data_IF_822303896369
#
_entry.id   IF_822303896369
#
_cell.length_a   1.000
_cell.length_b   1.000
_cell.length_c   1.000
_cell.angle_alpha   90.00
_cell.angle_beta   90.00
_cell.angle_gamma   90.00
#
_symmetry.space_group_name_H-M   'P 1'
#
loop_
_entity.id
_entity.type
_entity.pdbx_description
1 polymer ?
#
# COMPACT_ATOMS: atom_id res chain seq x y z
N UNK A 1 7.43 3.12 40.23
CA UNK A 1 7.33 3.86 38.65
C UNK A 1 6.58 4.26 37.88
N UNK A 2 6.46 5.18 37.28
CA UNK A 2 4.98 5.02 36.15
C UNK A 2 6.23 5.69 34.45
N UNK A 3 7.05 4.61 34.58
CA UNK A 3 7.96 4.94 33.28
C UNK A 3 6.92 3.91 32.25
N UNK A 4 6.32 3.43 32.61
CA UNK A 4 5.34 1.93 31.66
C UNK A 4 4.77 3.05 30.97
N UNK A 5 3.92 4.07 30.84
CA UNK A 5 3.06 4.15 30.26
C UNK A 5 3.00 5.98 29.17
N UNK A 6 4.05 5.21 28.05
CA UNK A 6 4.49 6.96 27.38
C UNK A 6 4.07 5.93 25.75
N UNK A 7 3.87 6.95 24.86
CA UNK A 7 3.79 7.06 23.12
C UNK A 7 4.59 8.17 22.42
N UNK A 8 5.75 7.81 21.90
CA UNK A 8 6.41 8.39 20.83
C UNK A 8 5.41 9.25 20.03
N UNK A 9 4.42 10.16 20.39
CA UNK A 9 3.63 10.85 19.19
C UNK A 9 4.11 11.41 18.08
N UNK A 10 5.61 11.65 17.78
CA UNK A 10 6.32 11.86 16.66
C UNK A 10 6.66 10.95 15.52
N UNK A 11 7.37 9.50 16.16
CA UNK A 11 7.31 8.24 15.42
C UNK A 11 5.98 7.51 15.00
N UNK A 12 4.80 7.69 16.03
CA UNK A 12 3.66 7.29 15.59
C UNK A 12 2.98 7.87 14.43
N UNK A 13 2.61 9.14 14.70
CA UNK A 13 2.87 10.03 13.47
C UNK A 13 3.33 9.62 12.32
N UNK A 14 4.64 9.93 11.93
CA UNK A 14 5.63 9.31 10.81
C UNK A 14 4.88 8.10 10.31
N UNK A 15 4.91 6.77 11.57
CA UNK A 15 3.84 5.82 10.64
C UNK A 15 2.95 5.58 10.75
N UNK A 16 1.85 6.64 10.84
CA UNK A 16 0.93 6.27 10.44
C UNK A 16 0.56 7.22 8.96
N UNK A 17 1.42 8.28 9.06
CA UNK A 17 1.15 8.61 7.67
C UNK A 17 1.85 8.05 6.81
N UNK A 18 2.95 7.14 6.99
CA UNK A 18 3.76 6.62 5.87
C UNK A 18 3.03 5.37 5.54
N UNK A 19 2.81 4.86 6.35
CA UNK A 19 1.30 3.27 6.41
C UNK A 19 0.16 4.04 5.70
N UNK A 20 -0.37 4.75 5.96
CA UNK A 20 -1.64 5.59 5.06
C UNK A 20 -0.84 5.95 3.48
N UNK A 21 -0.18 6.27 3.40
CA UNK A 21 0.11 6.98 2.01
C UNK A 21 0.81 5.47 0.85
N UNK A 22 1.23 4.55 1.73
CA UNK A 22 1.36 3.38 1.11
C UNK A 22 0.25 2.78 0.70
N UNK A 23 -0.85 2.98 1.58
CA UNK A 23 -2.20 2.14 1.36
C UNK A 23 -2.97 2.86 0.78
N UNK A 24 -2.77 4.24 0.03
CA UNK A 24 -3.14 5.19 -0.46
C UNK A 24 -2.80 4.29 -2.22
N UNK A 25 -1.24 4.32 -2.00
CA UNK A 25 -0.79 4.14 -3.56
C UNK A 25 -1.37 2.77 -4.14
N UNK A 26 -1.54 1.70 -3.06
CA UNK A 26 -1.41 0.51 -3.75
C UNK A 26 -3.08 -0.23 -3.63
N UNK A 27 -3.88 0.46 -3.25
CA UNK A 27 -5.28 0.28 -2.77
C UNK A 27 -6.10 0.76 -3.92
N UNK A 28 -5.55 1.52 -4.97
CA UNK A 28 -6.01 1.60 -6.58
C UNK A 28 -5.72 0.26 -7.66
N UNK A 29 -5.03 -0.23 -6.71
CA UNK A 29 -5.42 -1.86 -8.09
C UNK A 29 -6.62 -2.57 -7.15
N UNK A 30 -6.93 -2.65 -6.30
CA UNK A 30 -8.56 -3.12 -5.72
C UNK A 30 -9.73 -2.43 -6.22
N UNK A 31 -9.63 -0.97 -6.47
CA UNK A 31 -10.17 0.01 -7.07
C UNK A 31 -10.87 -0.12 -7.88
N UNK A 32 -9.59 0.13 -8.89
CA UNK A 32 -9.62 1.12 -10.45
C UNK A 32 -9.44 0.20 -11.67
N UNK A 33 -8.31 -1.28 -11.48
CA UNK A 33 -7.88 -1.94 -12.04
C UNK A 33 -8.84 -3.10 -12.94
N UNK A 34 -10.48 -3.37 -12.56
CA UNK A 34 -10.84 -4.02 -13.55
C UNK A 34 -11.32 -2.67 -14.79
N UNK A 35 -11.61 -1.43 -14.28
CA UNK A 35 -11.62 -0.48 -14.84
C UNK A 35 -11.02 -0.08 -15.89
N UNK A 36 -9.55 -0.29 -15.60
CA UNK A 36 -8.46 0.03 -15.81
C UNK A 36 -8.46 -1.53 -17.47
N UNK A 37 -8.58 -2.16 -17.08
CA UNK A 37 -8.29 -3.76 -17.71
C UNK A 37 -9.68 -3.61 -18.74
N UNK A 38 -10.90 -3.23 -18.39
CA UNK A 38 -11.73 -2.59 -19.51
C UNK A 38 -11.40 -1.81 -20.59
N UNK A 39 -10.52 -0.98 -19.99
CA UNK A 39 -9.84 0.23 -21.16
C UNK A 39 -8.83 -0.37 -22.33
N UNK A 40 -8.32 -1.51 -21.38
CA UNK A 40 -7.18 -2.56 -22.56
C UNK A 40 -8.22 -3.26 -23.13
N UNK A 41 -9.06 -3.81 -23.07
CA UNK A 41 -10.19 -4.49 -23.60
C UNK A 41 -10.15 -5.50 -23.25
N UNK A 42 -9.52 -5.83 -21.86
CA UNK A 42 -9.19 -7.34 -21.39
C UNK A 42 -10.70 -7.92 -20.42
N UNK A 43 -11.27 -9.05 -20.38
CA UNK A 43 -12.73 -9.26 -19.77
C UNK A 43 -11.84 -9.30 -18.45
N UNK A 44 -13.41 -9.28 -17.71
CA UNK A 44 -14.52 -8.88 -16.34
C UNK A 44 -13.65 -10.19 -15.52
N UNK A 45 -13.67 -11.23 -16.13
CA UNK A 45 -12.83 -12.59 -15.40
C UNK A 45 -11.35 -12.51 -15.38
N UNK A 46 -10.87 -11.44 -16.32
CA UNK A 46 -9.04 -11.66 -16.12
C UNK A 46 -9.03 -10.60 -14.89
N UNK A 47 -9.93 -9.56 -14.77
CA UNK A 47 -9.68 -8.52 -13.97
C UNK A 47 -9.48 -9.19 -12.57
N UNK A 48 -10.83 -10.22 -11.87
CA UNK A 48 -10.78 -10.73 -10.79
C UNK A 48 -9.75 -11.96 -10.58
N UNK A 49 -8.92 -12.42 -11.61
CA UNK A 49 -7.45 -12.73 -11.28
C UNK A 49 -6.60 -11.90 -11.15
N UNK A 50 -6.50 -11.21 -11.31
CA UNK A 50 -5.44 -9.89 -11.17
C UNK A 50 -5.35 -9.55 -10.00
N UNK A 51 -6.85 -9.12 -9.35
CA UNK A 51 -6.96 -8.63 -7.94
C UNK A 51 -6.51 -9.95 -6.85
N UNK A 52 -7.01 -11.06 -7.37
CA UNK A 52 -6.68 -12.50 -7.03
C UNK A 52 -4.81 -12.34 -6.74
N UNK A 53 -4.42 -12.40 -7.32
CA UNK A 53 -3.06 -12.04 -7.47
C UNK A 53 -2.47 -11.09 -6.83
N UNK A 54 -2.76 -10.10 -6.55
CA UNK A 54 -2.29 -9.07 -5.71
C UNK A 54 -2.70 -9.03 -4.55
N UNK A 55 -3.79 -9.41 -3.70
CA UNK A 55 -4.12 -9.96 -2.54
C UNK A 55 -3.11 -11.11 -2.06
N UNK A 56 -2.56 -12.24 -2.88
CA UNK A 56 -2.13 -13.38 -2.77
C UNK A 56 -0.71 -12.70 -2.52
N UNK A 57 -0.26 -12.10 -3.63
CA UNK A 57 1.07 -11.22 -3.22
C UNK A 57 1.23 -10.40 -1.94
N UNK A 58 0.32 -9.83 -1.35
CA UNK A 58 0.57 -9.41 -0.09
C UNK A 58 0.17 -10.24 0.79
N UNK A 59 0.08 -11.61 0.65
CA UNK A 59 -0.02 -12.29 1.91
C UNK A 59 1.17 -12.95 1.96
N UNK A 60 2.07 -13.53 0.85
CA UNK A 60 3.36 -13.89 0.44
C UNK A 60 4.52 -13.73 1.89
N UNK A 61 4.87 -12.14 1.69
CA UNK A 61 5.53 -11.75 2.15
C UNK A 61 5.83 -12.07 4.00
N UNK A 62 4.90 -12.36 4.44
CA UNK A 62 4.50 -12.76 6.00
C UNK A 62 5.07 -13.76 6.35
N UNK A 63 5.18 -14.87 4.89
CA UNK A 63 5.38 -16.38 5.31
C UNK A 63 7.16 -16.12 5.28
N UNK A 64 8.30 -15.41 4.76
CA UNK A 64 9.32 -15.46 4.41
C UNK A 64 9.58 -14.12 5.04
N UNK A 65 9.02 -13.55 6.27
CA UNK A 65 9.44 -12.14 6.39
C UNK A 65 10.66 -11.79 6.99
N UNK A 66 10.98 -12.99 8.04
CA UNK A 66 12.67 -12.84 8.55
C UNK A 66 13.90 -13.07 7.42
N UNK A 67 13.25 -13.60 6.71
CA UNK A 67 14.41 -13.52 5.09
C UNK A 67 14.72 -12.42 4.41
N UNK A 68 13.31 -11.53 4.42
CA UNK A 68 13.15 -10.56 3.65
C UNK A 68 13.91 -9.51 4.13
N UNK A 69 13.56 -8.94 5.86
CA UNK A 69 14.52 -8.31 6.45
C UNK A 69 15.83 -8.91 6.93
N UNK A 70 16.40 -10.05 6.43
CA UNK A 70 17.77 -10.24 6.61
C UNK A 70 18.35 -9.86 5.39
N UNK A 71 17.78 -9.67 4.42
CA UNK A 71 18.50 -9.40 2.76
C UNK A 71 18.39 -7.62 2.65
N UNK A 72 17.37 -7.18 2.95
CA UNK A 72 17.02 -5.83 2.73
C UNK A 72 17.59 -5.27 4.00
N UNK A 73 17.69 -5.40 5.09
CA UNK A 73 18.15 -4.67 5.98
C UNK A 73 17.65 -3.41 7.21
N UNK A 74 18.46 -2.22 6.90
CA UNK A 74 17.70 -0.96 6.80
C UNK A 74 17.26 -0.55 5.98
N UNK A 75 17.29 -1.08 4.58
CA UNK A 75 16.49 -0.31 2.99
C UNK A 75 15.73 -1.56 2.92
N UNK A 76 14.46 -1.91 4.16
CA UNK A 76 13.30 -3.02 3.34
C UNK A 76 12.91 -1.87 3.33
N UNK A 77 12.21 -0.63 3.65
CA UNK A 77 11.10 0.56 3.19
C UNK A 77 11.71 0.46 1.80
N UNK A 78 12.69 1.41 2.06
CA UNK A 78 12.91 1.82 0.31
C UNK A 78 13.02 0.54 -0.73
N UNK A 79 13.12 -0.39 -0.43
CA UNK A 79 13.16 -2.10 -1.46
C UNK A 79 11.69 -2.03 -1.98
N UNK A 80 10.93 -1.43 -0.34
CA UNK A 80 9.23 -1.82 -0.84
C UNK A 80 8.39 -1.34 -1.30
N UNK A 81 8.45 0.17 -1.18
CA UNK A 81 8.57 1.47 -1.95
C UNK A 81 8.88 0.83 -3.45
N UNK A 82 9.75 0.38 -3.99
CA UNK A 82 10.53 0.59 -5.02
C UNK A 82 9.51 -0.64 -5.72
N UNK A 83 9.45 -1.56 -5.18
CA UNK A 83 8.23 -2.81 -5.53
C UNK A 83 6.93 -2.00 -6.21
N UNK A 84 6.72 -1.36 -5.30
CA UNK A 84 4.99 -0.66 -5.48
C UNK A 84 5.28 0.12 -6.47
N UNK A 85 6.23 0.71 -6.80
CA UNK A 85 6.53 1.76 -7.67
C UNK A 85 6.66 1.26 -9.10
N UNK A 86 7.79 0.37 -9.02
CA UNK A 86 7.57 -0.67 -10.24
C UNK A 86 6.57 -1.05 -10.50
N UNK A 87 5.56 -1.93 -9.45
CA UNK A 87 4.15 -2.50 -9.63
C UNK A 87 3.31 -1.52 -10.52
N UNK A 88 3.14 -0.32 -10.41
CA UNK A 88 2.49 0.54 -10.84
C UNK A 88 2.41 0.91 -12.14
N UNK A 89 3.72 1.19 -12.49
CA UNK A 89 4.32 1.58 -13.48
C UNK A 89 4.52 0.57 -14.71
N UNK A 90 4.63 -0.90 -13.93
CA UNK A 90 3.69 -2.46 -15.40
C UNK A 90 2.40 -2.47 -15.27
N UNK A 91 1.52 -1.99 -14.44
CA UNK A 91 -0.07 -1.83 -14.53
C UNK A 91 0.06 -1.03 -15.94
N UNK A 92 0.63 0.12 -15.79
CA UNK A 92 0.23 1.50 -16.58
C UNK A 92 0.23 0.87 -17.93
N UNK A 93 1.95 -0.13 -18.13
CA UNK A 93 1.86 -0.74 -19.36
C UNK A 93 0.98 -2.32 -19.32
N UNK A 94 0.17 -1.80 -20.26
CA UNK A 94 -0.87 -3.15 -20.72
C UNK A 94 -0.15 -4.63 -20.88
N UNK A 95 0.87 -4.39 -21.13
CA UNK A 95 1.39 -5.90 -20.93
C UNK A 95 1.77 -6.49 -19.93
N UNK A 96 2.09 -5.65 -18.90
CA UNK A 96 2.61 -6.30 -17.76
C UNK A 96 1.54 -6.29 -16.34
N UNK A 97 0.56 -6.35 -16.82
CA UNK A 97 -0.46 -6.31 -15.62
C UNK A 97 -0.14 -7.23 -14.36
N UNK A 98 -0.12 -8.24 -15.13
CA UNK A 98 0.76 -9.42 -14.16
C UNK A 98 1.55 -9.38 -12.61
N UNK A 99 3.06 -8.91 -13.77
CA UNK A 99 4.32 -8.46 -12.81
C UNK A 99 3.91 -7.12 -12.03
N UNK A 100 3.18 -6.36 -12.60
CA UNK A 100 2.40 -5.27 -11.76
C UNK A 100 1.65 -5.30 -10.50
N UNK A 101 0.84 -6.03 -10.68
CA UNK A 101 0.38 -6.56 -9.58
C UNK A 101 1.01 -7.77 -8.83
N UNK A 102 1.71 -8.42 -8.85
CA UNK A 102 2.38 -9.23 -8.33
C UNK A 102 3.66 -8.32 -7.24
N UNK A 103 4.16 -7.24 -7.90
CA UNK A 103 4.88 -6.61 -7.31
C UNK A 103 4.32 -5.46 -6.47
N UNK A 104 3.44 -4.65 -6.82
CA UNK A 104 2.93 -3.85 -5.83
C UNK A 104 2.01 -4.44 -4.59
N UNK A 105 1.76 -5.47 -4.99
CA UNK A 105 1.22 -6.82 -4.17
C UNK A 105 2.23 -7.10 -3.10
N UNK A 106 3.80 -7.54 -3.20
CA UNK A 106 4.40 -8.09 -2.65
C UNK A 106 5.27 -6.49 -1.97
N UNK A 107 5.54 -5.79 -2.43
CA UNK A 107 6.03 -4.54 -1.48
C UNK A 107 4.78 -4.30 -1.09
N UNK A 108 3.51 -3.60 -0.74
CA UNK A 108 2.73 -3.58 0.58
C UNK A 108 2.96 -5.10 1.82
N UNK A 109 2.86 -5.65 1.47
CA UNK A 109 2.60 -7.08 2.18
C UNK A 109 3.98 -7.22 3.11
N UNK A 110 5.05 -6.77 2.23
CA UNK A 110 6.21 -6.31 3.50
C UNK A 110 6.13 -5.15 4.47
N UNK A 111 5.63 -3.95 3.73
CA UNK A 111 5.68 -2.48 4.69
C UNK A 111 4.69 -3.39 5.81
N UNK A 112 3.28 -3.80 5.30
CA UNK A 112 2.64 -3.89 6.53
C UNK A 112 2.73 -4.34 8.03
N UNK A 113 3.52 -5.76 7.48
CA UNK A 113 4.31 -6.29 9.18
C UNK A 113 5.27 -5.20 9.72
N UNK A 114 6.13 -5.04 9.02
CA UNK A 114 7.17 -3.61 9.51
C UNK A 114 6.89 -2.71 9.99
N UNK A 115 5.27 -1.45 9.49
CA UNK A 115 5.05 -1.16 10.09
C UNK A 115 4.03 -1.50 11.43
N UNK A 116 3.69 -2.44 11.49
CA UNK A 116 2.95 -2.84 13.08
C UNK A 116 3.99 -3.06 13.93
N UNK A 117 5.30 -3.81 13.35
CA UNK A 117 5.98 -4.22 14.42
C UNK A 117 7.00 -2.77 14.63
N UNK A 118 7.29 -1.94 13.88
CA UNK A 118 7.72 -0.52 14.55
C UNK A 118 6.75 0.58 15.67
N UNK A 119 5.54 0.43 15.25
CA UNK A 119 4.33 0.52 16.20
C UNK A 119 4.19 0.33 17.27
N UNK A 120 4.72 -1.04 17.54
CA UNK A 120 4.93 -1.29 18.88
C UNK A 120 5.88 -1.22 20.06
N UNK A 121 7.05 -0.68 18.56
CA UNK A 121 8.30 0.30 19.62
C UNK A 121 8.28 1.28 19.97
N UNK A 122 6.99 2.48 19.32
CA UNK A 122 6.75 3.48 20.17
C UNK A 122 5.94 3.89 21.22
N UNK A 123 5.40 2.54 21.76
CA UNK A 123 4.46 2.63 22.97
C UNK A 123 5.26 1.86 24.00
N UNK A 124 4.39 1.88 25.04
CA UNK A 124 4.85 0.79 26.43
C UNK A 124 3.79 -0.26 25.91
N UNK A 125 4.10 -0.86 26.71
CA UNK A 125 3.17 -2.21 26.79
C UNK A 125 1.45 -2.11 27.03
N UNK A 126 1.52 -1.05 27.57
CA UNK A 126 -0.24 -0.79 28.28
C UNK A 126 -0.62 0.17 27.14
N UNK A 127 -0.20 0.57 26.33
CA UNK A 127 -0.34 1.69 25.04
C UNK A 127 -0.28 1.46 23.90
N UNK A 128 0.82 0.12 23.94
CA UNK A 128 0.54 -1.04 22.04
C UNK A 128 -0.62 -0.78 21.30
N UNK A 129 -1.89 -1.53 22.15
CA UNK A 129 -3.31 -1.43 21.18
C UNK A 129 -3.48 -0.08 20.88
N UNK A 130 -3.78 1.03 21.66
CA UNK A 130 -4.24 1.99 21.52
C UNK A 130 -2.87 2.71 20.12
N UNK A 131 -2.14 2.59 20.08
CA UNK A 131 -1.00 2.71 18.70
C UNK A 131 -1.43 2.29 17.28
N UNK A 132 -1.43 1.22 17.90
CA UNK A 132 -1.82 -0.08 16.86
C UNK A 132 -3.23 0.31 16.15
N UNK A 133 -4.27 0.81 17.33
CA UNK A 133 -5.51 0.98 16.83
C UNK A 133 -5.51 2.73 15.72
N UNK A 134 -4.66 3.48 15.85
CA UNK A 134 -3.94 4.49 15.83
C UNK A 134 -4.15 4.36 14.02
N UNK A 135 -2.29 3.40 13.60
CA UNK A 135 -2.15 2.99 12.96
C UNK A 135 -2.87 2.37 11.67
N UNK A 136 -3.95 1.48 12.07
CA UNK A 136 -5.00 0.95 11.51
C UNK A 136 -6.61 1.45 11.27
N UNK A 137 -6.53 2.93 12.01
CA UNK A 137 -7.17 3.67 11.46
C UNK A 137 -7.24 4.49 10.44
N UNK A 138 -5.66 4.78 10.35
CA UNK A 138 -5.41 5.66 9.10
C UNK A 138 -5.33 5.10 8.10
N UNK A 139 -4.89 3.54 8.03
CA UNK A 139 -5.06 2.51 6.87
C UNK A 139 -6.28 2.68 6.47
N UNK A 140 -7.38 2.81 6.83
CA UNK A 140 -8.76 2.70 6.64
C UNK A 140 -9.04 3.68 6.48
N UNK A 141 -8.84 5.00 6.79
CA UNK A 141 -9.33 6.32 6.36
C UNK A 141 -8.51 6.58 5.16
N UNK A 142 -7.10 6.17 4.27
CA UNK A 142 -6.49 6.19 3.22
C UNK A 142 -7.18 5.39 2.35
N UNK A 143 -7.69 3.96 2.70
CA UNK A 143 -8.72 2.86 1.85
C UNK A 143 -10.13 4.16 1.12
N UNK A 144 -10.60 4.62 2.60
CA UNK A 144 -11.93 5.76 2.32
C UNK A 144 -11.69 6.99 1.81
N UNK A 145 -10.26 7.45 1.69
CA UNK A 145 -10.12 8.88 0.66
C UNK A 145 -9.50 8.58 -0.21
N UNK A 146 -8.96 7.62 -0.84
CA UNK A 146 -8.28 7.02 -2.00
C UNK A 146 -8.95 7.43 -3.51
N UNK A 147 -10.56 6.97 -3.52
CA UNK A 147 -11.38 7.07 -4.60
C UNK A 147 -11.92 8.72 -4.44
N UNK A 148 -11.73 9.36 -3.71
CA UNK A 148 -12.26 10.56 -3.62
C UNK A 148 -11.17 11.39 -4.06
N UNK A 149 -9.42 11.15 -3.33
CA UNK A 149 -8.62 12.15 -4.09
C UNK A 149 -8.57 11.87 -5.55
N UNK A 150 -8.93 10.97 -5.75
CA UNK A 150 -8.27 10.37 -7.53
C UNK A 150 -9.25 11.29 -8.36
N UNK A 151 -10.91 11.25 -7.95
CA UNK A 151 -11.86 11.19 -8.65
C UNK A 151 -12.17 13.17 -8.48
N UNK A 152 -11.43 13.64 -7.36
CA UNK A 152 -11.36 15.50 -7.42
C UNK A 152 -9.80 15.58 -8.37
N UNK A 153 -8.89 14.82 -8.45
CA UNK A 153 -7.66 15.38 -9.02
C UNK A 153 -8.01 14.38 -10.96
N UNK A 154 -9.09 14.26 -10.84
CA UNK A 154 -8.95 13.72 -12.25
C UNK A 154 -9.68 15.13 -12.76
N UNK A 155 -11.23 15.44 -11.72
CA UNK A 155 -12.04 16.89 -11.85
C UNK A 155 -10.85 18.06 -12.46
N UNK A 156 -9.99 18.21 -11.55
CA UNK A 156 -8.88 19.69 -11.81
C UNK A 156 -8.51 19.36 -12.98
N UNK A 157 -8.05 18.23 -13.12
CA UNK A 157 -6.90 18.13 -14.34
C UNK A 157 -7.68 17.58 -15.41
N UNK A 158 -9.19 17.85 -15.36
CA UNK A 158 -10.13 17.34 -16.80
C UNK A 158 -9.16 15.92 -17.53
N UNK A 159 -8.88 14.93 -16.49
CA UNK A 159 -9.03 13.78 -17.17
C UNK A 159 -9.76 12.81 -16.57
N UNK A 160 -10.48 11.93 -17.57
CA UNK A 160 -11.66 10.85 -17.35
C UNK A 160 -10.99 9.31 -17.61
N UNK A 161 -9.97 8.86 -18.23
CA UNK A 161 -9.26 7.91 -18.23
C UNK A 161 -8.97 7.22 -16.32
N UNK A 162 -9.33 5.79 -16.95
CA UNK A 162 -8.78 4.99 -15.42
C UNK A 162 -7.26 5.27 -15.34
N UNK A 163 -6.84 5.00 -16.64
CA UNK A 163 -5.16 4.99 -16.41
C UNK A 163 -4.54 6.25 -15.67
N UNK A 164 -5.54 7.89 -15.71
CA UNK A 164 -4.72 8.40 -15.10
C UNK A 164 -4.29 8.37 -13.30
N UNK A 165 -5.43 7.91 -12.84
CA UNK A 165 -5.37 7.00 -11.39
C UNK A 165 -4.22 6.14 -11.35
N UNK A 166 -3.72 5.12 -11.49
CA UNK A 166 -2.55 4.78 -11.65
C UNK A 166 -1.39 5.42 -12.03
N UNK A 167 -1.37 6.53 -13.01
CA UNK A 167 -0.31 7.73 -13.32
C UNK A 167 -0.08 8.44 -11.98
N UNK A 168 -1.24 8.87 -11.44
CA UNK A 168 -1.22 10.10 -10.25
C UNK A 168 -0.32 9.41 -9.13
N UNK A 169 -0.63 7.98 -9.37
CA UNK A 169 -0.46 7.57 -7.56
C UNK A 169 1.43 7.41 -7.74
N UNK A 170 1.65 6.70 -9.23
CA UNK A 170 3.03 6.79 -9.28
C UNK A 170 3.46 7.56 -9.30
N UNK A 171 3.03 9.43 -9.21
CA UNK A 171 4.03 10.38 -9.52
C UNK A 171 3.76 10.90 -8.25
N UNK A 172 3.05 10.79 -7.40
CA UNK A 172 2.47 10.75 -5.86
C UNK A 172 4.45 9.80 -4.80
#
# INVERSE_FOLDING_TARGET
SDTGDFINRKRLVQLMAFYGLCTYLVIIVSFNLPFLMEEYHFSSGNSGIMISLFFLAIMTPGLFLNQIIGWWKQRTEFYSLLCIAVGLGLIILSRCIVLGCLFAGFGYGVIQPVVYDKTTRTASSRKVTLALAFVMAMNYLAILLCPFIIDWAGFIFRVHTQQFAFIFNLVV
#
